data_IF_954468287685
#
_entry.id   IF_954468287685
#
_cell.length_a   1.000
_cell.length_b   1.000
_cell.length_c   1.000
_cell.angle_alpha   90.00
_cell.angle_beta   90.00
_cell.angle_gamma   90.00
#
_symmetry.space_group_name_H-M   'P 1'
#
loop_
_entity.id
_entity.type
_entity.pdbx_description
1 polymer ?
#
# COMPACT_ATOMS: atom_id res chain seq x y z
N UNK A 1 -12.25 -8.03 14.55
CA UNK A 1 -12.37 -6.43 14.23
C UNK A 1 -12.80 -5.91 12.57
N UNK A 2 -13.40 -5.29 12.15
CA UNK A 2 -13.56 -5.24 11.05
C UNK A 2 -13.25 -3.55 10.46
N UNK A 3 -12.46 -3.34 9.47
CA UNK A 3 -12.79 -2.08 8.96
C UNK A 3 -12.92 -1.32 7.09
N UNK A 4 -14.06 -1.00 6.95
CA UNK A 4 -13.73 -0.95 5.71
C UNK A 4 -13.54 0.75 5.43
N UNK A 5 -13.11 1.12 4.42
CA UNK A 5 -12.29 2.58 3.94
C UNK A 5 -12.36 2.67 2.54
N UNK A 6 -13.03 3.44 1.43
CA UNK A 6 -13.10 3.41 0.18
C UNK A 6 -13.42 4.99 -0.45
N UNK A 7 -12.52 5.88 -0.21
CA UNK A 7 -12.18 6.99 -0.24
C UNK A 7 -12.27 7.26 -1.84
N UNK A 8 -13.61 8.03 -2.19
CA UNK A 8 -13.41 8.80 -4.32
C UNK A 8 -12.97 10.00 -4.22
N UNK A 9 -12.01 10.10 -4.99
CA UNK A 9 -11.52 11.79 -5.11
C UNK A 9 -11.26 12.18 -6.83
N UNK A 10 -11.97 13.42 -6.98
CA UNK A 10 -12.20 13.81 -8.42
C UNK A 10 -11.32 14.56 -8.49
N UNK A 11 -10.18 14.41 -9.24
CA UNK A 11 -9.19 15.56 -9.33
C UNK A 11 -9.67 16.59 -10.94
N UNK A 12 -10.04 17.80 -10.44
CA UNK A 12 -10.84 18.33 -11.33
C UNK A 12 -9.42 19.30 -11.27
N UNK A 13 -8.76 19.40 -11.10
CA UNK A 13 -7.60 20.60 -11.04
C UNK A 13 -6.80 20.56 -12.34
N UNK A 14 -6.49 21.57 -13.14
CA UNK A 14 -4.90 21.49 -14.08
C UNK A 14 -3.67 21.17 -13.55
N UNK A 15 -3.35 20.23 -13.71
CA UNK A 15 -1.85 19.97 -13.29
C UNK A 15 -1.78 19.53 -11.71
N UNK A 16 -3.03 18.90 -11.16
CA UNK A 16 -3.41 18.55 -9.93
C UNK A 16 -2.46 17.08 -9.43
N UNK A 17 -2.45 17.13 -8.49
CA UNK A 17 -1.83 15.60 -8.22
C UNK A 17 -2.38 15.04 -6.69
N UNK A 18 -3.30 13.92 -6.75
CA UNK A 18 -3.90 12.59 -5.73
C UNK A 18 -2.66 11.85 -5.42
N UNK A 19 -2.69 11.36 -4.31
CA UNK A 19 -1.85 10.41 -4.16
C UNK A 19 -2.39 9.91 -2.45
N UNK A 20 -2.89 8.40 -2.73
CA UNK A 20 -3.19 7.93 -1.34
C UNK A 20 -2.29 6.49 -1.06
N UNK A 21 -1.54 6.71 0.48
CA UNK A 21 -0.52 5.64 0.91
C UNK A 21 -1.56 5.02 1.91
N UNK A 22 -1.33 4.11 1.70
CA UNK A 22 -2.32 2.89 2.92
C UNK A 22 -1.21 1.96 3.27
N UNK A 23 -1.26 1.87 4.83
CA UNK A 23 -0.59 0.59 5.53
C UNK A 23 -1.39 -0.23 6.37
N UNK A 24 -1.47 -1.36 6.32
CA UNK A 24 -2.34 -2.06 6.81
C UNK A 24 -1.78 -3.47 7.89
N UNK A 25 -2.37 -3.81 8.47
CA UNK A 25 -1.98 -4.59 9.57
C UNK A 25 -3.02 -5.43 10.01
N UNK A 26 -2.89 -6.57 9.27
CA UNK A 26 -4.00 -7.31 10.26
C UNK A 26 -3.32 -8.88 10.94
N UNK A 27 -4.04 -8.81 11.78
CA UNK A 27 -4.00 -9.64 13.27
C UNK A 27 -5.14 -10.96 12.77
N UNK A 28 -4.84 -12.27 13.32
CA UNK A 28 -6.11 -12.89 13.47
C UNK A 28 -7.10 -12.29 13.88
N UNK A 29 -8.37 -12.99 13.29
CA UNK A 29 -9.76 -11.80 13.71
C UNK A 29 -10.42 -10.67 13.44
N UNK A 30 -8.86 -10.74 12.39
CA UNK A 30 -9.16 -8.94 11.48
C UNK A 30 -9.72 -8.98 10.29
N UNK A 31 -10.29 -8.10 9.90
CA UNK A 31 -11.17 -7.86 8.33
C UNK A 31 -11.08 -6.65 7.74
N UNK A 32 -9.92 -6.63 7.08
CA UNK A 32 -9.94 -4.91 6.37
C UNK A 32 -10.10 -5.28 4.96
N UNK A 33 -11.49 -4.32 4.16
CA UNK A 33 -11.48 -3.71 3.01
C UNK A 33 -11.00 -2.53 2.89
N UNK A 34 -10.00 -2.04 2.35
CA UNK A 34 -9.61 -0.78 1.95
C UNK A 34 -8.94 -0.74 0.58
N UNK A 35 -9.19 0.75 0.42
CA UNK A 35 -9.00 1.01 -0.96
C UNK A 35 -9.23 2.60 -1.41
N UNK A 36 -9.11 3.15 -2.44
CA UNK A 36 -9.98 4.16 -2.72
C UNK A 36 -9.71 4.10 -4.11
N UNK A 37 -10.51 5.30 -5.00
CA UNK A 37 -11.09 5.66 -6.23
C UNK A 37 -10.74 6.80 -6.45
N UNK A 38 -10.16 7.12 -7.71
CA UNK A 38 -9.81 8.32 -8.40
C UNK A 38 -10.27 8.81 -9.79
N UNK A 39 -10.88 9.45 -10.06
CA UNK A 39 -11.13 10.15 -11.53
C UNK A 39 -10.32 11.34 -11.74
N UNK A 40 -9.25 11.44 -12.97
CA UNK A 40 -8.61 11.92 -13.30
C UNK A 40 -9.70 12.85 -14.54
N UNK A 41 -9.73 13.51 -14.41
CA UNK A 41 -10.90 14.58 -14.90
C UNK A 41 -10.12 16.19 -15.88
N UNK A 42 -8.82 16.37 -15.51
CA UNK A 42 -8.86 17.77 -15.65
C UNK A 42 -6.77 17.63 -16.39
N UNK A 43 -6.73 18.56 -17.42
CA UNK A 43 -5.85 18.01 -18.06
C UNK A 43 -4.49 18.53 -17.13
N UNK A 44 -3.47 17.15 -17.54
CA UNK A 44 -2.51 16.86 -16.45
C UNK A 44 -2.16 16.38 -15.33
N UNK A 45 -3.88 15.97 -14.62
CA UNK A 45 -3.88 15.58 -13.47
C UNK A 45 -3.06 14.15 -13.62
N UNK A 46 -2.44 14.05 -12.39
CA UNK A 46 -1.88 12.54 -11.91
C UNK A 46 -2.22 12.37 -10.65
N UNK A 47 -2.40 10.72 -10.47
CA UNK A 47 -2.55 9.82 -9.35
C UNK A 47 -1.71 9.00 -8.81
N UNK A 48 -0.70 8.69 -7.19
CA UNK A 48 -0.45 7.42 -7.11
C UNK A 48 -1.22 7.10 -6.16
N UNK A 49 -1.00 5.45 -6.33
CA UNK A 49 -2.04 5.01 -5.47
C UNK A 49 -1.42 4.12 -4.78
N UNK A 50 -0.77 4.03 -3.27
CA UNK A 50 0.13 2.80 -3.07
C UNK A 50 -0.53 2.72 -1.87
N UNK A 51 -0.57 0.94 -1.69
CA UNK A 51 -0.69 0.07 -0.51
C UNK A 51 0.35 -1.16 -0.16
N UNK A 52 0.87 -1.24 1.25
CA UNK A 52 1.61 -1.73 1.64
C UNK A 52 0.90 -2.39 2.53
N UNK A 53 0.60 -3.98 2.43
CA UNK A 53 -0.15 -4.89 3.57
C UNK A 53 0.54 -6.14 4.14
N UNK A 54 -0.07 -6.16 5.43
CA UNK A 54 0.36 -6.82 6.00
C UNK A 54 -0.22 -8.03 6.68
N UNK A 55 -0.38 -9.74 6.60
CA UNK A 55 -1.13 -10.42 7.32
C UNK A 55 -0.31 -11.59 8.31
N UNK A 56 -0.70 -11.39 9.80
CA UNK A 56 -0.52 -12.64 10.56
C UNK A 56 -1.46 -13.08 10.94
N UNK A 57 -2.54 -13.88 10.05
CA UNK A 57 -4.30 -14.34 10.24
C UNK A 57 -5.27 -13.46 9.80
N UNK A 58 -4.70 -12.45 9.39
CA UNK A 58 -6.06 -11.96 8.95
C UNK A 58 -6.78 -11.51 7.89
N UNK A 59 -7.32 -11.21 7.40
CA UNK A 59 -8.30 -11.16 6.32
C UNK A 59 -8.21 -9.45 6.22
N UNK A 60 -7.63 -9.33 4.86
CA UNK A 60 -7.43 -8.04 3.78
C UNK A 60 -7.66 -8.33 2.60
N UNK A 61 -8.51 -7.28 1.94
CA UNK A 61 -9.15 -6.77 0.72
C UNK A 61 -8.55 -5.46 0.29
N UNK A 62 -7.77 -5.31 -0.51
CA UNK A 62 -7.04 -4.21 -0.84
C UNK A 62 -7.52 -4.04 -2.22
N UNK A 63 -8.47 -2.35 -2.72
CA UNK A 63 -8.83 -1.78 -3.75
C UNK A 63 -8.28 -0.59 -4.19
N UNK A 64 -7.83 -0.54 -5.50
CA UNK A 64 -7.68 0.20 -6.39
C UNK A 64 -8.58 0.41 -7.37
N UNK A 65 -9.01 2.00 -7.80
CA UNK A 65 -9.92 2.08 -9.29
C UNK A 65 -9.24 3.30 -9.75
N UNK A 66 -8.58 3.42 -10.37
CA UNK A 66 -8.09 4.41 -11.39
C UNK A 66 -8.78 4.34 -12.59
N UNK A 67 -9.38 5.93 -12.60
CA UNK A 67 -10.08 6.01 -13.98
C UNK A 67 -9.66 7.63 -14.43
N UNK A 68 -9.14 7.19 -15.67
CA UNK A 68 -8.43 8.45 -16.79
C UNK A 68 -9.92 8.86 -17.55
N UNK A 69 -9.99 10.01 -17.56
CA UNK A 69 -11.52 10.66 -18.76
C UNK A 69 -11.13 11.64 -19.08
N UNK A 70 -9.48 11.94 -19.49
CA UNK A 70 -9.28 13.26 -20.46
C UNK A 70 -7.58 12.66 -20.74
N UNK A 71 -7.36 13.20 -22.22
CA UNK A 71 -6.07 12.81 -22.83
C UNK A 71 -5.11 13.59 -21.29
N UNK A 72 -3.46 13.16 -21.71
CA UNK A 72 -2.07 13.56 -20.92
C UNK A 72 -2.08 13.66 -19.51
N UNK A 73 -2.99 12.51 -18.91
CA UNK A 73 -3.22 12.27 -17.83
C UNK A 73 -1.88 10.97 -17.22
N UNK A 74 -1.94 11.17 -15.59
CA UNK A 74 -1.00 9.66 -15.66
C UNK A 74 -1.32 9.35 -13.88
N UNK A 75 -1.11 8.19 -14.04
CA UNK A 75 -1.56 7.45 -12.99
C UNK A 75 -0.24 5.81 -12.78
N UNK A 76 -0.55 5.68 -11.19
CA UNK A 76 -0.19 4.49 -11.10
C UNK A 76 -0.59 3.38 -9.68
N UNK A 77 -1.09 2.48 -9.74
CA UNK A 77 -1.47 2.05 -8.84
C UNK A 77 -0.52 0.66 -8.27
N UNK A 78 -0.55 0.96 -6.76
CA UNK A 78 0.79 -0.42 -6.46
C UNK A 78 0.59 -0.74 -4.87
N UNK A 79 0.04 -1.93 -5.16
CA UNK A 79 -0.34 -2.59 -4.05
C UNK A 79 0.66 -4.14 -3.75
N UNK A 80 1.24 -3.96 -2.84
CA UNK A 80 2.25 -5.13 -2.11
C UNK A 80 1.88 -5.73 -0.94
N UNK A 81 1.65 -6.97 -1.06
CA UNK A 81 0.75 -7.64 0.49
C UNK A 81 2.43 -8.66 0.61
N UNK A 82 2.21 -8.57 2.39
CA UNK A 82 3.24 -9.90 2.89
C UNK A 82 2.22 -11.10 3.71
N UNK A 83 2.74 -12.06 3.91
CA UNK A 83 1.71 -12.89 4.73
C UNK A 83 2.68 -13.67 5.46
N UNK A 84 2.60 -13.41 6.95
CA UNK A 84 3.60 -14.06 7.67
C UNK A 84 3.39 -15.03 8.13
N UNK A 85 2.17 -15.62 8.13
CA UNK A 85 1.67 -16.78 8.51
C UNK A 85 0.98 -17.86 7.91
N UNK A 86 0.87 -19.31 8.15
CA UNK A 86 -0.07 -20.09 7.19
C UNK A 86 -1.05 -19.87 7.59
N UNK A 87 -1.70 -18.53 7.81
CA UNK A 87 -3.12 -18.11 8.38
C UNK A 87 -3.26 -16.82 7.95
N UNK A 88 -4.30 -16.76 7.13
CA UNK A 88 -5.02 -14.85 6.53
C UNK A 88 -4.57 -14.93 5.20
N UNK A 89 -5.25 -14.06 4.66
CA UNK A 89 -5.28 -14.07 3.21
C UNK A 89 -5.08 -12.33 3.03
N UNK A 90 -4.45 -12.03 1.90
CA UNK A 90 -4.48 -10.63 0.87
C UNK A 90 -5.15 -10.93 -0.35
N UNK A 91 -6.21 -9.98 -1.39
CA UNK A 91 -6.87 -10.12 -1.87
C UNK A 91 -6.50 -8.59 -2.72
N UNK A 92 -5.74 -8.62 -3.72
CA UNK A 92 -5.48 -7.51 -4.04
C UNK A 92 -6.88 -7.19 -5.37
N UNK A 93 -7.57 -6.29 -5.41
CA UNK A 93 -8.50 -5.87 -6.74
C UNK A 93 -8.35 -4.34 -7.16
N UNK A 94 -6.95 -4.56 -7.96
CA UNK A 94 -6.97 -3.13 -8.98
C UNK A 94 -7.60 -3.15 -10.06
N UNK A 95 -7.92 -1.93 -10.05
CA UNK A 95 -8.90 -1.62 -11.40
C UNK A 95 -8.61 -0.35 -12.19
N UNK A 96 -7.66 -0.23 -13.86
CA UNK A 96 -7.42 0.57 -14.56
C UNK A 96 -8.47 0.94 -15.58
N UNK A 97 -8.95 2.02 -15.51
CA UNK A 97 -9.94 2.52 -16.41
C UNK A 97 -10.25 3.68 -17.40
N UNK A 98 -9.38 3.40 -18.89
CA UNK A 98 -9.24 4.53 -19.55
C UNK A 98 -10.28 4.82 -20.65
N UNK A 99 -10.77 6.05 -20.33
CA UNK A 99 -11.91 6.75 -21.62
C UNK A 99 -11.84 7.88 -22.41
N UNK A 100 -9.85 8.01 -22.44
CA UNK A 100 -9.84 8.66 -23.71
C UNK A 100 -8.09 8.38 -24.15
N UNK A 101 -8.11 8.80 -25.26
CA UNK A 101 -7.03 8.59 -25.74
C UNK A 101 -5.49 9.49 -25.28
N UNK A 102 -4.18 9.02 -25.63
CA UNK A 102 -3.03 9.57 -24.90
C UNK A 102 -3.55 9.66 -23.15
N UNK A 103 -3.55 8.61 -22.47
CA UNK A 103 -3.58 8.26 -20.91
C UNK A 103 -2.37 6.93 -20.97
N UNK A 104 -1.82 7.64 -19.91
CA UNK A 104 -0.60 6.93 -19.21
C UNK A 104 -1.18 6.54 -17.70
N UNK A 105 -1.19 4.95 -17.91
CA UNK A 105 -1.64 4.29 -16.29
C UNK A 105 -0.88 3.31 -16.67
N UNK A 106 -0.20 2.67 -14.94
CA UNK A 106 0.17 1.74 -14.67
C UNK A 106 -0.44 0.88 -13.87
N UNK A 107 -0.86 -0.53 -13.40
CA UNK A 107 -0.57 -1.23 -12.12
C UNK A 107 0.28 -2.08 -11.97
N UNK A 108 0.95 -2.27 -10.45
CA UNK A 108 1.62 -3.25 -10.18
C UNK A 108 1.18 -3.86 -8.79
N UNK A 109 1.13 -5.32 -8.74
CA UNK A 109 0.47 -6.41 -7.62
C UNK A 109 1.35 -7.08 -7.22
N UNK A 110 1.91 -7.15 -5.99
CA UNK A 110 2.83 -8.61 -5.40
C UNK A 110 1.72 -8.82 -4.07
N UNK A 111 1.73 -9.92 -3.87
CA UNK A 111 1.44 -10.60 -2.72
C UNK A 111 2.28 -12.31 -2.43
N UNK A 112 2.91 -11.99 -1.27
CA UNK A 112 3.91 -13.45 -1.33
C UNK A 112 4.40 -13.53 0.48
N UNK A 113 5.39 -14.35 0.64
CA UNK A 113 5.70 -14.31 1.68
C UNK A 113 7.32 -13.48 1.92
N UNK A 114 8.06 -13.74 2.66
CA UNK A 114 9.28 -12.94 2.86
C UNK A 114 9.84 -14.44 2.59
N UNK A 115 11.32 -13.81 1.77
CA UNK A 115 12.14 -14.63 1.28
C UNK A 115 13.00 -15.33 2.35
N UNK A 116 13.39 -16.57 2.66
CA UNK A 116 13.80 -16.91 3.63
C UNK A 116 14.81 -16.85 3.58
N UNK A 117 15.91 -16.98 2.46
CA UNK A 117 17.11 -16.73 2.22
C UNK A 117 17.47 -15.43 2.46
N UNK A 118 16.79 -14.33 2.19
CA UNK A 118 17.07 -13.04 3.14
C UNK A 118 16.56 -12.68 4.88
N UNK A 119 16.01 -13.28 5.62
CA UNK A 119 16.01 -13.70 6.95
C UNK A 119 17.23 -14.29 7.16
N UNK A 120 18.04 -15.41 6.36
CA UNK A 120 19.07 -15.92 6.85
C UNK A 120 20.09 -15.55 6.59
N UNK A 121 20.30 -14.61 5.44
CA UNK A 121 21.28 -13.85 5.26
C UNK A 121 21.79 -12.60 6.33
N UNK A 122 20.70 -11.87 7.04
CA UNK A 122 20.32 -11.24 7.73
C UNK A 122 20.93 -11.96 9.16
N UNK A 123 20.03 -13.29 9.54
CA UNK A 123 21.09 -13.78 10.16
C UNK A 123 22.48 -14.45 10.22
N UNK A 124 23.08 -14.83 9.19
CA UNK A 124 24.26 -14.99 8.97
C UNK A 124 25.46 -13.51 9.18
N UNK A 125 24.42 -12.23 9.72
CA UNK A 125 25.12 -11.22 10.04
C UNK A 125 25.13 -10.56 11.32
N UNK A 126 24.38 -11.10 12.56
CA UNK A 126 24.34 -11.42 13.63
C UNK A 126 23.37 -11.49 14.58
N UNK A 127 22.09 -10.73 13.59
CA UNK A 127 20.74 -10.89 13.83
C UNK A 127 20.13 -12.35 14.28
N UNK A 128 19.66 -12.45 15.14
CA UNK A 128 18.42 -13.05 15.68
C UNK A 128 17.19 -13.56 14.26
N UNK A 129 16.40 -14.54 14.13
CA UNK A 129 15.41 -14.64 13.41
C UNK A 129 14.23 -13.75 13.62
N UNK A 130 13.83 -12.70 14.80
CA UNK A 130 13.31 -12.23 14.68
C UNK A 130 13.09 -10.68 14.47
N UNK A 131 14.53 -10.29 14.61
CA UNK A 131 15.71 -8.79 14.15
C UNK A 131 15.22 -8.53 12.50
N UNK A 132 15.69 -10.17 12.27
CA UNK A 132 15.83 -10.43 10.40
C UNK A 132 14.72 -9.98 9.95
N UNK A 133 13.20 -10.49 10.87
CA UNK A 133 12.45 -10.39 10.10
C UNK A 133 11.60 -9.02 9.85
N UNK A 134 11.92 -8.41 11.51
CA UNK A 134 11.13 -7.14 11.59
C UNK A 134 12.01 -6.28 10.74
N UNK A 135 13.26 -6.12 10.60
CA UNK A 135 14.15 -5.10 9.46
C UNK A 135 13.63 -5.48 8.04
N UNK A 136 13.12 -6.45 7.92
CA UNK A 136 12.83 -6.57 6.48
C UNK A 136 11.15 -6.17 6.45
N UNK A 137 10.62 -6.30 7.67
CA UNK A 137 9.04 -5.40 7.45
C UNK A 137 9.10 -4.18 7.72
N UNK A 138 9.98 -3.77 8.65
CA UNK A 138 9.98 -2.12 8.66
C UNK A 138 10.56 -1.57 7.24
N UNK A 139 11.32 -2.31 6.41
CA UNK A 139 11.83 -1.88 5.03
C UNK A 139 10.96 -1.78 4.14
N UNK A 140 9.76 -2.98 4.29
CA UNK A 140 8.52 -3.07 3.15
C UNK A 140 7.78 -1.69 3.50
N UNK A 141 7.48 -1.49 4.64
CA UNK A 141 6.60 -0.52 5.22
C UNK A 141 6.94 1.05 5.07
N UNK A 142 8.51 1.25 4.46
CA UNK A 142 9.28 2.31 4.43
C UNK A 142 8.73 2.73 3.67
N UNK A 143 7.32 3.44 3.36
CA UNK A 143 7.09 4.14 2.01
C UNK A 143 7.18 5.74 1.98
N UNK A 144 7.91 6.40 1.13
CA UNK A 144 8.48 7.61 1.34
C UNK A 144 6.92 8.37 0.77
N UNK A 145 6.31 8.70 1.94
CA UNK A 145 5.16 10.15 1.66
C UNK A 145 5.55 11.55 1.33
N UNK A 146 5.52 11.64 -0.13
CA UNK A 146 5.87 13.23 -0.34
C UNK A 146 5.18 14.41 0.17
N UNK A 147 5.40 15.53 0.61
CA UNK A 147 4.67 16.48 0.68
C UNK A 147 3.81 16.21 2.51
N UNK A 148 4.54 15.32 3.00
CA UNK A 148 4.19 15.27 4.19
C UNK A 148 5.14 16.08 5.05
N UNK A 149 4.57 17.02 6.31
CA UNK A 149 5.42 17.70 7.06
C UNK A 149 6.24 17.01 8.01
N UNK A 150 6.85 17.29 8.58
CA UNK A 150 8.70 16.08 9.23
C UNK A 150 7.73 15.67 11.09
N UNK A 151 7.21 16.28 11.39
CA UNK A 151 6.51 16.15 12.83
C UNK A 151 5.02 14.89 12.46
N UNK A 152 4.49 15.27 10.82
CA UNK A 152 3.84 13.79 10.85
C UNK A 152 4.35 12.58 10.37
N UNK A 153 5.46 12.81 9.95
CA UNK A 153 6.51 11.33 9.26
C UNK A 153 6.99 11.29 10.54
N UNK A 154 7.14 11.51 11.80
CA UNK A 154 7.78 10.90 12.88
C UNK A 154 6.27 10.34 13.84
N UNK A 155 5.22 10.74 13.70
CA UNK A 155 3.79 10.28 14.17
C UNK A 155 3.70 9.14 13.36
N UNK A 156 3.58 9.35 12.24
CA UNK A 156 3.40 7.91 11.09
C UNK A 156 4.17 6.72 11.09
N UNK A 157 6.02 7.04 11.55
CA UNK A 157 6.63 5.88 11.46
C UNK A 157 6.75 5.48 12.93
N UNK A 158 5.85 6.30 14.29
CA UNK A 158 5.83 6.01 15.67
C UNK A 158 4.80 4.72 15.09
N UNK A 159 3.52 4.83 14.71
CA UNK A 159 1.83 4.47 14.27
C UNK A 159 2.43 2.89 13.19
N UNK A 160 3.49 2.96 12.42
CA UNK A 160 4.40 2.16 11.81
C UNK A 160 4.64 0.89 12.80
N UNK A 161 5.66 1.48 13.80
CA UNK A 161 6.29 0.63 14.63
C UNK A 161 5.02 0.31 15.75
N UNK A 162 4.55 1.20 16.25
CA UNK A 162 3.82 -0.09 16.94
C UNK A 162 2.73 -0.59 16.47
N UNK A 163 2.36 -0.73 15.56
CA UNK A 163 1.51 -1.73 14.58
C UNK A 163 2.47 -2.86 14.28
N UNK A 164 3.84 -2.50 14.01
CA UNK A 164 4.89 -3.87 14.02
C UNK A 164 4.50 -4.85 15.17
N UNK A 165 4.91 -3.99 16.06
CA UNK A 165 4.97 -4.80 17.73
C UNK A 165 3.87 -5.43 17.98
N UNK A 166 2.90 -4.91 17.54
CA UNK A 166 1.61 -5.62 17.35
C UNK A 166 0.85 -6.61 16.75
N UNK A 167 2.03 -6.70 15.88
CA UNK A 167 1.92 -8.33 15.07
C UNK A 167 2.81 -9.58 15.45
N UNK A 168 4.23 -8.79 15.63
CA UNK A 168 5.26 -10.32 16.39
C UNK A 168 4.66 -10.54 17.57
#
# INVERSE_FOLDING_TARGET
>A
KTLQIYPTTYCMGENATVRFNTILFAREGSNMDVGGRVFLRAKGCRAELVTRAITKGGDIVTRGHLIGEVPGIRGHLECRGLILSEKGRIHAIPELEGKANNIDMSHEAAVGKIAEEEIQYLMARGLNSEEATSAIIMGFLDVEIKGIPEHLKREIKKAVRMGEERLM
#
